data_IF_100395061635
#
_entry.id   IF_100395061635
#
_cell.length_a   1.000
_cell.length_b   1.000
_cell.length_c   1.000
_cell.angle_alpha   90.00
_cell.angle_beta   90.00
_cell.angle_gamma   90.00
#
_symmetry.space_group_name_H-M   'P 1'
#
loop_
_entity.id
_entity.type
_entity.pdbx_description
1 polymer ?
#
# COMPACT_ATOMS: atom_id res chain seq x y z
N UNK A 1 -4.53 13.52 -6.82
CA UNK A 1 -4.13 13.03 -8.20
C UNK A 1 -6.02 12.69 -9.15
N UNK A 2 -5.22 13.79 -9.98
CA UNK A 2 -6.61 14.06 -11.25
C UNK A 2 -7.08 12.61 -12.21
N UNK A 3 -5.98 12.19 -13.01
CA UNK A 3 -5.79 10.79 -13.42
C UNK A 3 -6.24 9.76 -12.57
N UNK A 4 -6.91 8.87 -13.58
CA UNK A 4 -7.26 7.36 -13.29
C UNK A 4 -5.83 6.40 -13.25
N UNK A 5 -5.17 6.90 -12.82
CA UNK A 5 -3.33 6.23 -12.95
C UNK A 5 -3.29 5.84 -12.00
N UNK A 6 -2.89 4.41 -11.10
CA UNK A 6 -1.98 4.11 -10.34
C UNK A 6 -0.70 4.09 -10.54
N UNK A 7 0.25 4.83 -10.09
CA UNK A 7 1.56 4.81 -10.03
C UNK A 7 2.68 4.15 -8.68
N UNK A 8 2.21 4.07 -7.82
CA UNK A 8 2.71 3.78 -6.65
C UNK A 8 3.21 2.38 -6.74
N UNK A 9 4.44 1.77 -6.77
CA UNK A 9 4.31 0.41 -6.66
C UNK A 9 3.38 -0.90 -6.29
N UNK A 10 3.29 -0.23 -5.17
CA UNK A 10 2.28 -0.97 -3.78
C UNK A 10 0.97 -1.25 -4.56
N UNK A 11 0.64 0.07 -4.51
CA UNK A 11 -0.91 0.04 -4.96
C UNK A 11 -0.97 -0.32 -6.32
N UNK A 12 -0.46 -0.09 -7.54
CA UNK A 12 -0.48 -0.96 -9.04
C UNK A 12 -0.53 -2.36 -8.42
N UNK A 13 0.68 -3.21 -7.45
CA UNK A 13 0.23 -4.57 -6.73
C UNK A 13 -1.05 -4.73 -6.64
N UNK A 14 -1.73 -4.04 -5.48
CA UNK A 14 -2.87 -4.12 -5.31
C UNK A 14 -4.01 -4.16 -6.81
N UNK A 15 -3.72 -3.10 -7.47
CA UNK A 15 -5.01 -2.88 -8.40
C UNK A 15 -4.46 -4.12 -9.30
N UNK A 16 -3.29 -4.81 -9.45
CA UNK A 16 -3.02 -5.65 -10.49
C UNK A 16 -3.98 -6.72 -9.86
N UNK A 17 -3.82 -7.12 -8.61
CA UNK A 17 -4.84 -8.38 -8.10
C UNK A 17 -6.12 -8.30 -7.95
N UNK A 18 -6.46 -7.34 -7.97
CA UNK A 18 -8.33 -7.11 -7.83
C UNK A 18 -8.61 -7.24 -9.56
N UNK A 19 -7.85 -6.15 -10.50
CA UNK A 19 -8.28 -6.23 -11.80
C UNK A 19 -7.86 -7.75 -12.52
N UNK A 20 -7.31 -8.22 -12.26
CA UNK A 20 -6.86 -9.64 -12.88
C UNK A 20 -7.92 -10.45 -12.14
N UNK A 21 -8.55 -10.45 -10.90
CA UNK A 21 -9.78 -11.39 -10.83
C UNK A 21 -10.87 -10.73 -11.37
N UNK A 22 -11.29 -9.79 -10.93
CA UNK A 22 -12.44 -9.27 -11.53
C UNK A 22 -12.65 -9.12 -13.49
N UNK A 23 -11.56 -9.31 -13.95
CA UNK A 23 -11.26 -9.76 -15.48
C UNK A 23 -11.87 -11.32 -15.80
N UNK A 24 -11.18 -11.74 -14.69
CA UNK A 24 -11.01 -13.41 -14.94
C UNK A 24 -9.85 -13.78 -15.75
N UNK A 25 -8.84 -13.12 -15.12
CA UNK A 25 -7.50 -13.36 -15.81
C UNK A 25 -7.37 -13.04 -16.97
N UNK A 26 -6.10 -13.58 -17.61
CA UNK A 26 -5.68 -12.93 -18.68
C UNK A 26 -6.03 -13.88 -20.04
N UNK A 27 -7.16 -14.47 -20.58
CA UNK A 27 -7.98 -14.45 -21.18
C UNK A 27 -9.52 -14.36 -20.87
N UNK A 28 -9.86 -13.48 -19.76
CA UNK A 28 -10.92 -12.77 -18.86
C UNK A 28 -12.29 -13.93 -19.66
N UNK A 29 -12.24 -15.17 -19.17
CA UNK A 29 -13.07 -16.65 -19.69
C UNK A 29 -12.84 -17.03 -18.01
N UNK A 30 -12.23 -16.77 -17.07
CA UNK A 30 -13.03 -17.42 -15.78
C UNK A 30 -13.52 -16.28 -14.85
N UNK A 31 -14.07 -17.62 -13.94
CA UNK A 31 -14.69 -16.98 -12.73
C UNK A 31 -13.84 -16.85 -11.56
N UNK A 32 -13.80 -16.11 -11.05
CA UNK A 32 -12.81 -16.16 -9.75
C UNK A 32 -13.33 -15.60 -8.33
N UNK A 33 -15.14 -15.67 -8.65
CA UNK A 33 -15.89 -15.57 -7.50
C UNK A 33 -15.54 -13.93 -7.19
N UNK A 34 -14.98 -13.12 -7.95
CA UNK A 34 -14.88 -11.41 -7.06
C UNK A 34 -15.48 -10.74 -8.12
N UNK A 35 -16.47 -10.05 -7.14
CA UNK A 35 -17.09 -9.10 -8.24
C UNK A 35 -17.32 -7.49 -7.91
N UNK A 36 -17.74 -6.55 -8.40
CA UNK A 36 -17.99 -5.10 -7.78
C UNK A 36 -20.01 -5.06 -7.76
N UNK A 37 -20.18 -4.45 -6.97
CA UNK A 37 -21.79 -4.74 -6.95
C UNK A 37 -21.81 -3.27 -6.03
N UNK A 38 -22.91 -3.06 -6.71
CA UNK A 38 -23.72 -2.00 -6.50
C UNK A 38 -24.95 -1.99 -5.28
N UNK A 39 -24.74 -1.07 -4.25
CA UNK A 39 -25.82 -0.71 -3.14
C UNK A 39 -26.28 0.15 -2.37
N UNK A 40 -27.46 0.72 -3.20
CA UNK A 40 -27.81 2.10 -2.07
C UNK A 40 -27.03 3.78 -2.66
N UNK A 41 -26.66 3.09 -4.46
CA UNK A 41 -25.94 4.24 -5.23
C UNK A 41 -24.44 4.08 -5.27
N UNK A 42 -23.82 2.98 -4.40
CA UNK A 42 -22.14 3.07 -3.64
C UNK A 42 -21.91 1.39 -4.26
N UNK A 43 -20.26 1.40 -4.65
CA UNK A 43 -19.93 0.57 -5.16
C UNK A 43 -19.39 -0.34 -4.04
N UNK A 44 -19.27 -1.86 -3.81
CA UNK A 44 -18.43 -2.49 -2.90
C UNK A 44 -18.20 -3.55 -3.71
N UNK A 45 -16.72 -4.58 -3.37
CA UNK A 45 -15.75 -5.20 -3.78
C UNK A 45 -16.80 -6.46 -3.14
N UNK A 46 -17.43 -7.25 -3.41
CA UNK A 46 -17.99 -8.35 -3.07
C UNK A 46 -17.18 -9.95 -3.64
N UNK A 47 -16.64 -10.43 -2.50
CA UNK A 47 -16.01 -12.01 -2.92
C UNK A 47 -17.49 -12.97 -2.47
N UNK A 48 -17.67 -13.54 -3.74
CA UNK A 48 -18.75 -14.69 -3.61
C UNK A 48 -18.57 -15.84 -3.46
N UNK A 49 -17.11 -16.39 -3.97
CA UNK A 49 -16.49 -17.72 -3.79
C UNK A 49 -15.08 -17.37 -3.52
N UNK A 50 -14.57 -17.20 -1.92
CA UNK A 50 -13.35 -17.70 -1.35
C UNK A 50 -11.91 -18.32 -1.91
N UNK A 51 -12.62 -19.58 -2.31
CA UNK A 51 -11.93 -20.65 -2.70
C UNK A 51 -11.70 -20.34 -4.00
N UNK A 52 -12.50 -19.94 -5.34
CA UNK A 52 -12.26 -19.59 -6.65
C UNK A 52 -11.30 -18.17 -6.43
N UNK A 53 -11.88 -17.00 -5.46
CA UNK A 53 -10.38 -15.81 -5.54
C UNK A 53 -9.18 -16.31 -4.89
N UNK A 54 -8.89 -17.44 -4.23
CA UNK A 54 -7.79 -17.88 -4.21
C UNK A 54 -6.73 -18.69 -4.83
N UNK A 55 -7.57 -19.87 -6.19
CA UNK A 55 -7.61 -20.02 -7.04
C UNK A 55 -6.96 -19.18 -7.87
N UNK A 56 -7.53 -17.97 -8.26
CA UNK A 56 -7.48 -16.42 -9.48
C UNK A 56 -6.02 -16.26 -8.65
N UNK A 57 -5.68 -15.57 -7.50
CA UNK A 57 -4.74 -15.22 -7.16
C UNK A 57 -3.09 -16.13 -7.24
N UNK A 58 -3.72 -17.42 -7.08
CA UNK A 58 -2.71 -18.90 -7.47
C UNK A 58 -2.20 -18.51 -9.13
N UNK A 59 -3.10 -18.76 -9.76
CA UNK A 59 -2.90 -18.56 -11.61
C UNK A 59 -2.20 -17.01 -11.21
N UNK A 60 -2.16 -16.01 -11.08
CA UNK A 60 -1.47 -14.73 -11.10
C UNK A 60 -0.32 -14.81 -10.65
N UNK A 61 0.29 -15.64 -9.19
CA UNK A 61 1.38 -15.77 -8.73
C UNK A 61 2.06 -17.01 -9.81
N UNK A 62 1.57 -17.84 -10.12
CA UNK A 62 2.16 -18.99 -11.16
C UNK A 62 2.56 -17.64 -12.46
N UNK A 63 2.07 -16.99 -13.01
CA UNK A 63 2.18 -16.44 -13.83
C UNK A 63 3.28 -14.92 -13.74
N UNK A 64 3.20 -14.46 -12.57
CA UNK A 64 4.03 -13.57 -12.15
C UNK A 64 5.63 -14.17 -11.92
N UNK A 65 5.48 -14.90 -11.03
CA UNK A 65 6.94 -15.69 -10.87
C UNK A 65 7.49 -16.49 -12.05
N UNK A 66 6.58 -17.15 -13.31
CA UNK A 66 7.11 -17.33 -14.30
C UNK A 66 7.96 -16.47 -15.14
N UNK A 67 7.36 -14.97 -15.05
CA UNK A 67 7.87 -14.20 -15.65
C UNK A 67 9.07 -13.12 -15.69
N UNK A 68 9.53 -13.38 -13.57
CA UNK A 68 10.11 -13.08 -13.12
C UNK A 68 11.84 -13.89 -13.09
N UNK A 69 10.93 -15.11 -13.12
CA UNK A 69 12.11 -16.18 -13.28
C UNK A 69 12.63 -16.84 -14.51
N UNK A 70 12.03 -15.88 -15.78
CA UNK A 70 12.38 -15.94 -17.48
C UNK A 70 13.06 -14.49 -17.75
N UNK A 71 13.74 -13.67 -16.26
CA UNK A 71 13.49 -11.69 -16.97
C UNK A 71 12.71 -11.24 -17.67
N UNK A 72 11.61 -11.78 -17.84
CA UNK A 72 10.28 -11.17 -19.04
C UNK A 72 10.15 -9.76 -19.01
N UNK A 73 10.87 -9.06 -19.03
CA UNK A 73 10.03 -7.50 -19.02
C UNK A 73 9.20 -7.04 -19.30
N UNK A 74 9.01 -7.53 -20.49
CA UNK A 74 7.85 -7.07 -21.70
C UNK A 74 6.56 -7.66 -21.02
N UNK A 75 6.41 -8.76 -20.87
CA UNK A 75 5.59 -9.45 -20.06
C UNK A 75 5.21 -9.24 -18.89
N UNK A 76 5.84 -8.38 -18.07
CA UNK A 76 5.86 -7.87 -17.01
C UNK A 76 4.84 -6.02 -17.03
N UNK A 77 5.89 -5.54 -18.12
CA UNK A 77 4.90 -4.97 -19.07
C UNK A 77 3.21 -4.78 -19.17
N UNK A 78 2.85 -5.67 -19.83
CA UNK A 78 1.76 -6.19 -20.41
C UNK A 78 1.10 -6.32 -19.59
N UNK A 79 1.20 -7.23 -18.31
CA UNK A 79 0.02 -7.85 -17.14
C UNK A 79 0.35 -6.59 -16.15
N UNK A 80 0.92 -5.51 -15.93
CA UNK A 80 0.94 -4.17 -14.84
C UNK A 80 0.02 -3.10 -16.09
N UNK A 81 -0.09 -3.47 -16.97
CA UNK A 81 -0.49 -1.94 -18.19
C UNK A 81 -2.03 -2.56 -18.05
N UNK A 82 -2.66 -3.64 -18.40
CA UNK A 82 -3.70 -3.81 -18.66
C UNK A 82 -4.36 -4.24 -16.82
N UNK A 83 -3.67 -4.70 -15.93
CA UNK A 83 -4.70 -4.74 -14.83
C UNK A 83 -3.97 -3.84 -13.49
N UNK A 84 -2.82 -3.73 -13.91
CA UNK A 84 -2.42 -2.62 -12.33
C UNK A 84 -2.28 -0.97 -12.54
N UNK A 85 -2.97 -0.63 -13.57
CA UNK A 85 -2.46 0.72 -14.29
C UNK A 85 -3.61 1.86 -13.87
N UNK A 86 -5.06 0.97 -14.27
CA UNK A 86 -5.64 1.65 -14.87
C UNK A 86 -6.91 1.70 -13.35
N UNK A 87 -7.75 2.90 -13.21
CA UNK A 87 -9.09 2.95 -11.88
C UNK A 87 -10.32 3.17 -13.08
N UNK A 88 -11.15 2.33 -12.28
CA UNK A 88 -12.36 2.65 -13.01
C UNK A 88 -13.05 4.21 -12.60
N UNK A 89 -13.29 5.54 -13.06
CA UNK A 89 -13.64 6.75 -12.54
C UNK A 89 -14.86 6.64 -12.11
N UNK A 90 -15.80 6.32 -11.84
CA UNK A 90 -17.15 6.26 -11.23
C UNK A 90 -17.25 5.59 -10.06
N UNK A 91 -16.12 4.20 -9.76
CA UNK A 91 -16.04 4.04 -8.72
C UNK A 91 -14.50 5.04 -7.60
N UNK A 92 -13.77 4.85 -8.24
CA UNK A 92 -13.41 6.51 -7.97
C UNK A 92 -13.63 7.33 -7.17
N UNK A 93 -15.18 8.48 -8.35
CA UNK A 93 -15.52 9.32 -7.52
C UNK A 93 -16.75 9.36 -6.68
N UNK A 94 -17.05 7.81 -6.73
CA UNK A 94 -17.77 7.32 -5.39
C UNK A 94 -17.08 7.29 -4.42
N UNK A 95 -16.11 6.76 -4.11
CA UNK A 95 -15.24 6.15 -3.04
C UNK A 95 -14.43 7.46 -2.00
N UNK A 96 -14.09 8.55 -3.45
CA UNK A 96 -13.87 9.70 -2.89
C UNK A 96 -14.73 10.75 -1.94
N UNK A 97 -16.52 10.36 -2.63
CA UNK A 97 -16.95 11.33 -2.03
C UNK A 97 -17.80 10.73 -0.82
N UNK A 98 -17.45 9.29 -0.28
CA UNK A 98 -17.61 8.85 0.75
C UNK A 98 -16.18 9.14 1.57
N UNK A 99 -14.75 8.86 1.26
CA UNK A 99 -13.83 9.04 2.11
C UNK A 99 -13.61 10.37 3.00
N UNK A 100 -14.06 11.16 1.69
CA UNK A 100 -14.30 13.19 2.17
C UNK A 100 -15.07 13.07 3.11
N UNK A 101 -16.14 12.28 3.60
CA UNK A 101 -16.98 12.57 4.80
C UNK A 101 -16.54 11.72 6.33
N UNK A 102 -15.42 11.31 6.31
CA UNK A 102 -14.72 10.87 6.94
C UNK A 102 -13.58 11.86 7.55
N UNK A 103 -13.18 13.08 7.31
CA UNK A 103 -12.48 13.80 7.18
C UNK A 103 -11.01 12.78 7.84
N UNK A 104 -10.57 11.59 7.07
CA UNK A 104 -9.15 11.23 7.50
C UNK A 104 -8.25 11.66 7.27
N UNK A 105 -6.98 12.11 7.68
CA UNK A 105 -5.87 11.99 7.34
C UNK A 105 -5.03 11.80 5.66
N UNK A 106 -4.44 12.24 5.00
CA UNK A 106 -4.31 11.79 3.94
C UNK A 106 -2.77 11.15 4.06
N UNK A 107 -2.07 11.17 5.07
CA UNK A 107 -0.80 10.74 5.63
C UNK A 107 -0.64 10.29 6.86
N UNK A 108 -0.13 9.70 7.54
CA UNK A 108 0.35 9.36 8.89
C UNK A 108 2.01 9.26 8.88
N UNK A 109 2.34 10.05 10.27
CA UNK A 109 3.69 10.06 10.65
C UNK A 109 3.78 9.50 11.84
N UNK A 110 4.98 8.43 12.31
CA UNK A 110 5.30 7.83 13.59
C UNK A 110 6.52 8.60 14.21
N UNK A 111 6.02 9.02 15.34
CA UNK A 111 7.35 9.99 16.48
C UNK A 111 7.82 8.91 16.90
N UNK A 112 9.26 8.59 16.70
CA UNK A 112 10.20 7.98 17.26
C UNK A 112 10.19 8.46 18.88
N UNK A 113 10.14 7.22 19.77
CA UNK A 113 10.88 7.32 21.06
C UNK A 113 12.36 7.75 20.98
N UNK A 114 12.57 8.82 22.13
CA UNK A 114 14.08 9.11 22.85
C UNK A 114 14.42 8.33 23.45
N UNK A 115 15.37 7.72 23.38
CA UNK A 115 16.37 7.01 23.97
C UNK A 115 17.66 7.22 24.62
N UNK A 116 17.39 7.10 25.72
CA UNK A 116 18.60 7.90 27.07
C UNK A 116 19.45 6.69 27.88
N UNK A 117 20.69 6.70 27.42
CA UNK A 117 21.39 5.69 28.12
C UNK A 117 21.25 5.86 29.47
N UNK A 118 21.39 4.93 30.55
CA UNK A 118 21.32 5.28 32.07
C UNK A 118 23.05 4.41 32.34
N UNK A 119 24.02 5.25 32.53
CA UNK A 119 25.51 5.08 33.01
C UNK A 119 25.48 4.73 34.00
N UNK A 120 26.90 3.59 34.47
CA UNK A 120 27.72 3.50 35.92
C UNK A 120 28.82 3.83 35.25
N UNK A 121 29.44 4.85 35.74
CA UNK A 121 30.62 5.75 35.50
C UNK A 121 30.41 5.48 34.35
N UNK A 122 31.67 5.21 33.04
CA UNK A 122 31.30 5.41 31.83
C UNK A 122 31.05 4.35 30.93
N UNK A 123 30.49 3.13 31.75
CA UNK A 123 29.66 2.09 30.98
C UNK A 123 28.28 2.15 31.21
N UNK A 124 27.59 2.18 30.16
CA UNK A 124 26.37 2.17 29.82
C UNK A 124 25.93 0.48 30.18
N UNK A 125 24.86 0.78 31.42
CA UNK A 125 24.17 -0.46 31.82
C UNK A 125 22.82 -0.38 31.73
N UNK A 126 22.17 0.59 31.17
CA UNK A 126 20.62 0.39 30.49
C UNK A 126 20.48 1.58 29.54
N UNK A 127 19.37 1.10 28.85
CA UNK A 127 18.59 2.50 28.12
C UNK A 127 17.38 2.82 28.51
N UNK A 128 17.05 4.04 28.90
CA UNK A 128 15.38 4.38 28.80
C UNK A 128 14.84 4.95 27.82
N UNK A 129 13.39 4.26 27.19
CA UNK A 129 12.85 4.53 26.34
C UNK A 129 11.81 5.11 26.78
N UNK A 130 11.56 6.59 26.16
CA UNK A 130 10.96 7.99 26.66
C UNK A 130 9.89 7.96 25.07
N UNK A 131 8.75 8.16 25.44
CA UNK A 131 7.77 8.60 24.44
C UNK A 131 6.71 9.90 24.55
N UNK A 132 7.32 10.87 25.16
CA UNK A 132 7.26 12.49 25.39
C UNK A 132 6.98 13.35 24.60
N UNK A 133 7.21 13.04 23.15
CA UNK A 133 7.35 13.79 21.96
C UNK A 133 6.23 14.08 21.23
N UNK A 134 5.50 15.12 20.83
CA UNK A 134 4.86 15.51 19.42
C UNK A 134 5.68 15.26 18.11
N UNK A 135 5.02 15.31 17.27
CA UNK A 135 6.17 15.47 16.04
C UNK A 135 6.91 16.46 15.54
N UNK A 136 6.02 17.85 16.39
CA UNK A 136 7.09 19.11 16.38
C UNK A 136 7.81 18.89 17.04
N UNK A 137 7.69 19.07 17.90
CA UNK A 137 9.11 18.53 19.34
C UNK A 137 10.25 17.52 18.66
N UNK A 138 9.74 16.17 18.47
CA UNK A 138 10.91 15.52 17.58
C UNK A 138 11.27 15.79 16.40
N UNK A 139 10.86 17.13 15.74
CA UNK A 139 11.61 17.52 13.97
C UNK A 139 11.91 18.45 14.66
N UNK A 140 11.75 19.80 15.72
CA UNK A 140 13.22 20.35 16.22
C UNK A 140 13.79 19.70 17.14
N UNK A 141 14.05 18.59 17.67
CA UNK A 141 15.11 17.98 18.07
C UNK A 141 16.70 17.60 17.34
N UNK A 142 15.49 17.07 15.94
CA UNK A 142 16.58 16.45 15.32
C UNK A 142 16.93 17.74 14.25
N UNK A 143 16.41 18.21 13.70
CA UNK A 143 16.51 19.57 13.36
C UNK A 143 18.20 20.07 14.15
N UNK A 144 17.87 20.33 15.65
CA UNK A 144 18.66 20.53 16.48
C UNK A 144 20.45 19.66 16.27
N UNK A 145 19.98 18.25 16.32
CA UNK A 145 21.37 17.22 16.28
C UNK A 145 21.65 17.21 15.25
N UNK A 146 21.06 17.38 13.71
CA UNK A 146 21.62 17.91 12.99
C UNK A 146 22.71 18.51 12.39
N UNK A 147 22.34 19.71 12.55
CA UNK A 147 23.11 20.53 12.73
C UNK A 147 24.61 20.95 13.90
N UNK A 148 24.57 19.55 14.95
CA UNK A 148 25.64 19.23 15.54
C UNK A 148 26.63 18.78 14.94
N UNK A 149 27.15 18.74 14.15
CA UNK A 149 28.09 18.46 13.40
C UNK A 149 29.54 17.98 14.41
N UNK A 150 29.47 18.90 15.51
CA UNK A 150 30.62 19.24 16.41
C UNK A 150 30.57 17.80 17.49
N UNK A 151 30.73 16.51 17.31
CA UNK A 151 30.97 15.26 17.36
C UNK A 151 32.60 15.18 17.90
N UNK A 152 32.67 16.11 19.56
CA UNK A 152 34.40 15.39 19.86
C UNK A 152 34.88 14.23 19.71
#
# INVERSE_FOLDING_TARGET
YEDDFVREAHQRGSQLILGYLLEGGEKANQDYGTRVIQQDGNYYLRLEDLEKARHGVGDLLVRLQTIKSKGDSTAAGRVFDRFGTRVNPEWRNNIRARAARLKLPNKTAFVFPRLEPILKGSEIVDVKLLVDEDLTAQQLRFSRLRFNTQIP
#
